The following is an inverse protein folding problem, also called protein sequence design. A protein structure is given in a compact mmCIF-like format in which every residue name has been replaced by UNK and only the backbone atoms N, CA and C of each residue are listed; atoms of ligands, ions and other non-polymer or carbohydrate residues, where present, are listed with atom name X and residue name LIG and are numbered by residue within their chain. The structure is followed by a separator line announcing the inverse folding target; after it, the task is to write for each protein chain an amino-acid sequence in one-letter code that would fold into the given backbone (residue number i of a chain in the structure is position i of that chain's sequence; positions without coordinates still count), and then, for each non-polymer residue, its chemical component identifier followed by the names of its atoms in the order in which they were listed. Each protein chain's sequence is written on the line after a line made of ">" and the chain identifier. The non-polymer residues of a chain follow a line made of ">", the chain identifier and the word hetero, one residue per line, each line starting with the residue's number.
data_IF_830098533507
#
_entry.id   IF_830098533507
#
_cell.length_a   1.000
_cell.length_b   1.000
_cell.length_c   1.000
_cell.angle_alpha   90.00
_cell.angle_beta   90.00
_cell.angle_gamma   90.00
#
_symmetry.space_group_name_H-M   'P 1'
#
loop_
_entity.id
_entity.type
_entity.pdbx_description
1 polymer ?
#
# COMPACT_ATOMS: atom_id res chain seq x y z
N UNK A 1 -4.13 -24.08 9.35
CA UNK A 1 -3.85 -22.75 10.67
C UNK A 1 -5.11 -22.06 10.59
N UNK A 2 -5.18 -21.61 11.76
CA UNK A 2 -6.43 -20.46 12.52
C UNK A 2 -6.02 -19.20 12.57
N UNK A 3 -5.71 -18.15 11.87
CA UNK A 3 -4.98 -16.60 11.42
C UNK A 3 -6.39 -15.49 11.81
N UNK A 4 -5.82 -14.97 12.95
CA UNK A 4 -6.60 -13.98 13.40
C UNK A 4 -5.65 -12.64 12.86
N UNK A 5 -6.11 -11.81 11.43
CA UNK A 5 -6.00 -10.38 10.77
C UNK A 5 -6.82 -9.59 11.81
N UNK A 6 -5.68 -8.66 12.93
CA UNK A 6 -6.49 -7.44 13.28
C UNK A 6 -5.70 -5.83 12.67
N UNK A 7 -7.14 -5.38 12.49
CA UNK A 7 -6.70 -3.97 11.33
C UNK A 7 -7.65 -2.86 11.95
N UNK A 8 -7.42 -1.50 11.99
CA UNK A 8 -7.98 -0.43 11.67
C UNK A 8 -8.49 -0.25 10.69
N UNK A 9 -8.78 -0.59 9.51
CA UNK A 9 -9.03 0.08 8.20
C UNK A 9 -9.10 -1.69 7.52
N UNK A 10 -10.50 -1.76 7.06
CA UNK A 10 -10.60 -2.87 6.27
C UNK A 10 -11.92 -2.24 5.08
N UNK A 11 -12.38 -3.38 4.16
CA UNK A 11 -13.11 -3.21 3.32
C UNK A 11 -14.48 -2.86 3.97
N UNK A 12 -15.44 -1.89 3.31
CA UNK A 12 -15.03 -0.92 2.01
C UNK A 12 -14.15 0.08 2.13
N UNK A 13 -13.72 0.73 2.85
CA UNK A 13 -12.38 1.63 2.63
C UNK A 13 -11.03 1.50 1.84
N UNK A 14 -11.18 2.14 1.01
CA UNK A 14 -10.17 2.03 0.05
C UNK A 14 -8.71 2.68 0.93
N UNK A 15 -8.06 1.66 0.46
CA UNK A 15 -6.56 1.90 0.98
C UNK A 15 -5.90 0.96 1.09
N UNK A 16 -4.48 1.01 0.85
CA UNK A 16 -3.35 -0.60 0.81
C UNK A 16 -3.56 -0.81 1.72
N UNK A 17 -3.48 -0.66 3.42
CA UNK A 17 -3.81 -1.42 4.14
C UNK A 17 -4.97 -2.42 4.21
N UNK A 18 -5.99 -1.93 3.69
CA UNK A 18 -7.23 -2.21 3.77
C UNK A 18 -7.09 -3.36 2.48
N UNK A 19 -6.29 -2.98 1.40
CA UNK A 19 -6.08 -4.28 0.35
C UNK A 19 -5.28 -5.10 0.55
N UNK A 20 -3.65 -4.84 1.80
CA UNK A 20 -2.75 -5.77 1.98
C UNK A 20 -3.88 -6.62 2.71
N UNK A 21 -4.92 -6.57 3.24
CA UNK A 21 -5.47 -7.45 4.81
C UNK A 21 -6.21 -8.42 4.09
N UNK A 22 -6.73 -7.89 2.98
CA UNK A 22 -7.87 -8.34 1.95
C UNK A 22 -6.88 -9.30 1.42
N UNK A 23 -6.34 -8.59 0.80
CA UNK A 23 -5.51 -9.93 -0.09
C UNK A 23 -4.74 -11.39 0.56
N UNK A 24 -4.41 -10.63 1.40
CA UNK A 24 -3.75 -12.02 1.98
C UNK A 24 -4.75 -13.12 3.16
N UNK A 25 -5.93 -12.17 3.26
CA UNK A 25 -7.23 -13.22 3.90
C UNK A 25 -7.69 -13.62 2.74
N UNK A 26 -7.39 -13.36 1.22
CA UNK A 26 -8.47 -14.40 0.34
C UNK A 26 -7.39 -15.38 0.25
N UNK A 27 -6.23 -15.23 -0.02
CA UNK A 27 -5.29 -16.03 -0.20
C UNK A 27 -4.83 -17.23 0.57
N UNK A 28 -4.73 -16.71 1.83
CA UNK A 28 -4.86 -17.70 2.89
C UNK A 28 -5.74 -18.77 3.22
N UNK A 29 -7.16 -18.20 2.40
CA UNK A 29 -8.52 -18.98 2.45
C UNK A 29 -8.17 -19.81 1.53
N UNK A 30 -7.89 -19.17 0.03
CA UNK A 30 -8.13 -20.12 -0.75
C UNK A 30 -6.77 -21.12 -0.64
N UNK A 31 -6.23 -21.88 0.29
CA UNK A 31 -5.20 -22.35 0.88
C UNK A 31 -5.95 -23.66 2.05
N UNK A 32 -6.84 -22.98 2.25
CA UNK A 32 -7.36 -24.22 3.30
C UNK A 32 -7.32 -23.83 4.87
N UNK A 33 -6.77 -22.16 4.46
CA UNK A 33 -6.65 -21.58 6.22
C UNK A 33 -7.87 -21.37 6.64
N UNK A 34 -8.38 -21.34 7.79
CA UNK A 34 -9.24 -19.88 8.24
C UNK A 34 -8.80 -19.12 8.44
N UNK A 35 -9.20 -17.80 8.45
CA UNK A 35 -9.06 -16.57 8.63
C UNK A 35 -10.22 -16.07 9.59
N UNK A 36 -9.86 -15.54 10.32
CA UNK A 36 -10.93 -14.24 11.10
C UNK A 36 -10.58 -12.90 10.90
N UNK A 37 -11.23 -11.93 10.10
CA UNK A 37 -10.67 -10.63 10.26
C UNK A 37 -11.44 -9.99 11.38
N UNK A 38 -10.74 -9.46 12.11
CA UNK A 38 -11.53 -8.14 12.63
C UNK A 38 -11.06 -6.82 12.60
N UNK A 39 -12.12 -5.93 12.03
CA UNK A 39 -12.02 -4.41 12.09
C UNK A 39 -13.12 -3.73 12.46
N UNK A 40 -13.22 -2.46 12.33
CA UNK A 40 -14.23 -1.07 13.05
C UNK A 40 -15.25 -1.66 11.70
N UNK A 41 -16.40 -1.15 12.38
CA UNK A 41 -17.48 -0.97 11.39
C UNK A 41 -17.18 0.02 10.18
N UNK A 42 -17.63 0.33 9.63
CA UNK A 42 -17.47 1.19 7.97
C UNK A 42 -18.57 1.49 7.53
N UNK A 43 -19.52 2.42 7.15
CA UNK A 43 -20.13 3.26 6.32
C UNK A 43 -20.35 2.04 4.91
N UNK A 44 -21.39 1.62 4.81
CA UNK A 44 -21.42 0.86 3.28
C UNK A 44 -21.27 -0.54 3.61
N UNK A 45 -20.37 -1.16 4.71
CA UNK A 45 -19.93 -2.58 4.72
C UNK A 45 -21.30 -3.60 4.67
N UNK A 46 -21.45 -4.64 3.93
CA UNK A 46 -22.20 -6.21 3.97
C UNK A 46 -22.78 -5.78 5.36
N UNK A 47 -24.04 -6.31 4.98
CA UNK A 47 -24.61 -6.84 6.92
C UNK A 47 -24.54 -7.95 7.49
N UNK A 48 -23.84 -9.30 6.40
CA UNK A 48 -23.14 -10.02 6.80
C UNK A 48 -22.32 -10.13 5.78
N UNK A 49 -20.94 -10.78 6.65
CA UNK A 49 -19.83 -10.93 6.36
C UNK A 49 -19.35 -12.38 7.03
N UNK A 50 -18.90 -13.03 6.00
CA UNK A 50 -18.05 -14.13 6.43
C UNK A 50 -16.67 -14.51 6.99
N UNK A 51 -16.90 -14.57 8.76
CA UNK A 51 -15.30 -14.69 9.18
C UNK A 51 -15.17 -13.17 9.18
N UNK A 52 -15.30 -12.29 9.25
CA UNK A 52 -15.43 -10.79 9.84
C UNK A 52 -15.89 -10.65 11.00
N UNK A 53 -15.27 -10.10 12.10
CA UNK A 53 -16.17 -9.27 13.67
C UNK A 53 -15.90 -7.96 13.02
N UNK A 54 -16.76 -7.31 13.21
CA UNK A 54 -16.81 -6.20 13.18
C UNK A 54 -16.91 -5.08 14.49
N UNK A 55 -16.04 -4.26 14.58
CA UNK A 55 -16.50 -3.44 15.93
C UNK A 55 -16.83 -2.49 15.81
N UNK A 56 -17.76 -1.62 16.72
CA UNK A 56 -18.15 -0.29 16.96
C UNK A 56 -17.13 0.96 16.79
N UNK A 57 -17.17 1.60 15.97
CA UNK A 57 -16.50 2.90 15.64
C UNK A 57 -17.14 4.18 15.68
N UNK A 58 -16.50 5.17 15.95
CA UNK A 58 -16.70 6.39 15.67
C UNK A 58 -15.86 7.03 14.29
N UNK A 59 -16.77 7.41 12.88
CA UNK A 59 -16.35 7.27 11.66
C UNK A 59 -16.29 8.69 11.50
N UNK A 60 -14.96 8.85 10.49
CA UNK A 60 -14.82 10.70 10.24
C UNK A 60 -14.06 11.21 11.47
N UNK A 61 -12.90 10.43 12.15
CA UNK A 61 -12.84 10.98 13.60
C UNK A 61 -11.91 12.58 13.10
N UNK A 62 -12.61 13.85 13.82
CA UNK A 62 -11.70 15.13 13.25
C UNK A 62 -11.96 15.50 11.63
N UNK A 63 -12.33 14.61 10.74
CA UNK A 63 -12.84 14.95 9.17
C UNK A 63 -11.81 14.33 8.48
N UNK A 64 -11.14 13.53 9.01
CA UNK A 64 -10.42 12.19 8.47
C UNK A 64 -10.96 11.12 8.53
N UNK A 65 -10.54 10.46 7.06
CA UNK A 65 -11.10 8.24 6.95
C UNK A 65 -10.73 7.91 8.37
N UNK A 66 -10.11 8.63 9.13
CA UNK A 66 -9.57 7.52 10.16
C UNK A 66 -10.93 7.67 10.99
N UNK A 67 -11.29 6.04 11.67
CA UNK A 67 -11.80 5.30 12.66
C UNK A 67 -11.74 5.21 14.07
N UNK A 68 -12.00 5.48 14.98
CA UNK A 68 -11.33 5.14 16.45
C UNK A 68 -12.67 4.42 16.44
N UNK A 69 -12.00 3.05 17.38
CA UNK A 69 -12.82 1.70 17.60
C UNK A 69 -13.05 2.19 19.15
N UNK A 70 -14.20 1.99 19.26
CA UNK A 70 -14.51 1.74 20.81
C UNK A 70 -14.58 0.75 21.77
N UNK A 71 -13.64 0.89 22.67
CA UNK A 71 -13.98 -0.50 23.07
C UNK A 71 -15.09 -1.10 24.14
N UNK A 72 -15.78 -2.36 22.95
CA UNK A 72 -17.06 -2.99 23.29
C UNK A 72 -16.16 -4.36 23.80
N UNK A 73 -16.37 -4.82 25.50
CA UNK A 73 -16.36 -5.58 25.88
C UNK A 73 -16.80 -7.03 25.46
N UNK A 74 -16.74 -8.04 24.75
CA UNK A 74 -17.47 -9.10 24.73
C UNK A 74 -17.52 -9.85 23.51
N UNK A 75 -17.68 -9.37 22.56
CA UNK A 75 -17.77 -9.46 21.06
C UNK A 75 -16.69 -9.94 20.76
N UNK A 76 -15.56 -9.71 20.74
CA UNK A 76 -14.36 -9.71 20.30
C UNK A 76 -13.81 -11.24 20.92
N UNK A 77 -14.09 -11.34 22.47
CA UNK A 77 -14.01 -12.80 23.06
C UNK A 77 -14.84 -13.70 22.50
N UNK A 78 -16.05 -13.21 22.90
CA UNK A 78 -17.18 -14.99 22.11
C UNK A 78 -16.22 -15.25 20.70
N UNK A 79 -15.91 -14.41 20.13
CA UNK A 79 -15.54 -14.62 18.17
C UNK A 79 -14.33 -15.64 18.62
N UNK A 80 -13.61 -14.94 19.07
CA UNK A 80 -12.00 -15.95 19.56
C UNK A 80 -11.82 -16.68 20.55
N UNK A 81 -12.75 -17.06 21.54
CA UNK A 81 -12.91 -18.68 22.34
C UNK A 81 -13.43 -19.52 21.23
N UNK A 82 -14.70 -19.10 20.35
CA UNK A 82 -14.97 -19.85 18.97
C UNK A 82 -13.91 -20.45 17.77
N UNK A 83 -13.45 -19.24 17.19
CA UNK A 83 -12.28 -19.37 16.62
C UNK A 83 -11.32 -20.14 16.68
N UNK A 84 -10.33 -19.94 18.25
CA UNK A 84 -9.69 -20.65 18.29
C UNK A 84 -8.43 -20.40 17.58
N UNK A 85 -7.64 -19.45 17.48
CA UNK A 85 -6.38 -18.64 16.64
C UNK A 85 -5.55 -19.51 16.97
N UNK A 86 -4.56 -20.24 16.08
CA UNK A 86 -3.41 -20.53 16.50
C UNK A 86 -2.07 -19.47 16.32
N UNK A 87 -3.19 -17.88 15.89
CA UNK A 87 -1.78 -17.27 15.67
C UNK A 87 -2.14 -15.78 15.42
N UNK A 88 -2.16 -14.76 15.97
CA UNK A 88 -2.66 -13.31 15.89
C UNK A 88 -1.77 -12.30 14.94
N UNK A 89 -2.18 -11.72 13.61
CA UNK A 89 -1.20 -10.65 12.78
C UNK A 89 -2.19 -9.08 13.09
N UNK A 90 -1.33 -8.73 13.68
CA UNK A 90 -1.87 -7.11 13.73
C UNK A 90 -1.21 -6.35 12.33
N UNK A 91 -2.12 -5.32 12.27
CA UNK A 91 -2.13 -4.48 11.06
C UNK A 91 -1.63 -3.05 11.36
N UNK A 92 -1.72 -2.39 12.88
CA UNK A 92 -1.47 -0.80 13.24
C UNK A 92 -1.02 -1.58 14.72
N UNK A 93 -0.23 -0.52 15.37
CA UNK A 93 0.58 -0.56 16.64
C UNK A 93 -0.61 0.09 17.14
N UNK A 94 -1.63 0.78 17.34
CA UNK A 94 -2.57 1.10 18.26
C UNK A 94 -3.96 0.37 17.77
N UNK A 95 -4.72 1.07 18.79
CA UNK A 95 -6.44 0.56 19.18
C UNK A 95 -6.40 -0.99 18.37
N UNK A 96 -6.94 -1.64 18.04
CA UNK A 96 -7.23 -2.95 17.84
C UNK A 96 -5.91 -3.62 17.57
N UNK A 97 -4.89 -3.02 17.12
CA UNK A 97 -3.59 -3.61 17.91
C UNK A 97 -3.01 -3.59 19.10
N UNK A 98 -3.38 -2.93 20.07
CA UNK A 98 -3.38 -3.05 21.43
C UNK A 98 -4.62 -3.92 22.35
N UNK A 99 -5.39 -4.33 21.53
CA UNK A 99 -6.22 -5.72 21.54
C UNK A 99 -5.87 -6.81 20.91
N UNK A 100 -5.27 -6.78 19.97
CA UNK A 100 -4.16 -8.11 18.91
C UNK A 100 -3.29 -8.68 20.39
N UNK A 101 -2.59 -7.92 20.76
CA UNK A 101 -1.86 -7.91 22.05
C UNK A 101 -1.83 -8.56 22.82
N UNK A 102 -3.11 -8.10 23.79
CA UNK A 102 -3.89 -8.35 24.99
C UNK A 102 -4.36 -9.97 24.64
N UNK A 103 -5.01 -10.26 23.48
CA UNK A 103 -5.66 -11.66 23.32
C UNK A 103 -4.64 -12.26 22.65
N UNK A 104 -3.57 -12.08 22.00
CA UNK A 104 -2.60 -12.92 22.03
C UNK A 104 -2.02 -13.48 23.34
N UNK A 105 -1.32 -12.53 24.18
CA UNK A 105 -1.17 -13.12 25.32
C UNK A 105 -2.00 -13.96 26.48
N UNK A 106 -3.66 -14.06 26.08
CA UNK A 106 -4.57 -14.67 26.59
C UNK A 106 -4.49 -15.92 26.31
N UNK A 107 -4.56 -16.18 25.06
CA UNK A 107 -4.85 -17.37 24.02
C UNK A 107 -3.25 -18.38 24.28
N UNK A 108 -2.44 -17.40 24.73
CA UNK A 108 -0.63 -18.21 24.46
C UNK A 108 -0.35 -18.59 23.39
N UNK A 109 -0.74 -17.44 22.06
CA UNK A 109 -0.59 -17.61 20.21
C UNK A 109 0.62 -16.55 20.18
N UNK A 110 1.45 -16.89 18.66
CA UNK A 110 2.06 -15.73 18.40
C UNK A 110 1.38 -14.74 18.11
N UNK A 111 2.06 -13.19 18.07
CA UNK A 111 1.79 -11.92 17.80
C UNK A 111 2.49 -11.85 16.51
N UNK A 112 2.53 -11.27 15.54
CA UNK A 112 2.81 -11.01 14.19
C UNK A 112 2.76 -9.74 14.12
N UNK A 113 3.29 -8.80 13.51
CA UNK A 113 3.12 -7.10 13.21
C UNK A 113 3.29 -6.44 11.86
N UNK A 114 2.36 -6.21 11.17
CA UNK A 114 3.08 -5.45 9.36
C UNK A 114 3.21 -3.85 9.72
N UNK A 115 4.43 -3.58 9.44
CA UNK A 115 4.54 -2.09 9.93
C UNK A 115 4.15 -1.50 8.38
N UNK A 116 3.20 -1.18 8.46
CA UNK A 116 2.40 -0.75 6.81
C UNK A 116 2.99 0.61 6.73
N UNK A 117 2.82 1.70 7.47
CA UNK A 117 2.80 2.83 7.40
C UNK A 117 4.00 3.40 8.21
N UNK A 118 4.45 4.15 6.95
CA UNK A 118 5.67 5.69 8.33
C UNK A 118 4.65 6.92 8.55
N UNK A 119 4.04 6.76 10.07
CA UNK A 119 3.21 6.99 10.70
C UNK A 119 3.34 8.78 11.03
N UNK A 120 4.60 9.36 11.17
CA UNK A 120 4.71 10.48 11.19
C UNK A 120 5.14 11.24 9.68
N UNK A 121 5.10 10.86 8.70
CA UNK A 121 4.97 11.13 7.48
C UNK A 121 3.14 11.45 7.21
N UNK A 122 2.29 11.00 8.24
CA UNK A 122 0.92 11.38 8.28
C UNK A 122 0.26 12.10 9.47
N UNK A 123 0.92 12.77 10.20
CA UNK A 123 0.88 13.40 11.32
C UNK A 123 -0.16 14.43 11.14
N UNK A 124 0.64 15.29 9.45
CA UNK A 124 -0.57 16.52 9.48
C UNK A 124 -1.79 16.36 9.74
N UNK A 125 -2.65 14.80 9.95
CA UNK A 125 -3.95 14.58 9.75
C UNK A 125 -4.26 14.44 11.43
N UNK A 126 -3.54 15.20 12.29
CA UNK A 126 -3.88 14.37 13.69
C UNK A 126 -3.42 15.62 13.99
N UNK A 127 -4.37 16.83 14.82
CA UNK A 127 -4.49 18.10 15.88
C UNK A 127 -2.88 18.04 16.21
N UNK A 128 -2.30 19.06 16.30
CA UNK A 128 -0.80 19.24 16.96
C UNK A 128 0.12 18.84 16.41
N UNK A 129 0.70 18.64 14.58
CA UNK A 129 1.23 18.53 13.86
C UNK A 129 2.46 19.27 13.96
N UNK A 130 3.44 18.10 14.80
CA UNK A 130 4.80 18.68 15.38
C UNK A 130 5.87 17.79 15.25
N UNK A 131 7.48 18.28 15.47
CA UNK A 131 8.33 17.38 15.65
C UNK A 131 8.12 16.34 16.83
N UNK A 132 7.33 16.53 18.05
CA UNK A 132 7.57 16.12 19.07
C UNK A 132 6.20 14.78 18.94
N UNK A 133 4.83 15.14 18.09
CA UNK A 133 4.38 14.17 17.74
C UNK A 133 4.62 13.30 16.83
N UNK A 134 5.30 13.44 15.78
CA UNK A 134 6.52 12.90 14.77
C UNK A 134 7.25 11.36 15.87
N UNK A 135 7.66 12.00 16.77
CA UNK A 135 9.01 11.02 17.36
C UNK A 135 8.17 10.34 18.56
N UNK A 136 6.74 10.70 18.50
CA UNK A 136 6.30 10.48 19.88
C UNK A 136 5.51 8.96 18.79
N UNK A 137 4.80 8.84 17.78
CA UNK A 137 4.07 7.96 16.91
C UNK A 137 5.23 7.21 16.39
N UNK A 138 6.25 7.34 16.29
CA UNK A 138 7.85 6.60 15.74
C UNK A 138 7.76 5.70 17.38
N UNK A 139 7.84 6.10 18.15
CA UNK A 139 8.42 5.60 19.49
C UNK A 139 7.32 4.63 19.92
N UNK A 140 6.02 4.79 19.76
CA UNK A 140 4.96 4.27 19.67
C UNK A 140 4.85 2.74 19.03
N UNK A 141 5.04 3.02 17.27
CA UNK A 141 5.13 2.08 16.99
C UNK A 141 6.38 1.13 17.04
N UNK A 142 7.69 1.87 17.46
CA UNK A 142 8.62 0.53 17.72
C UNK A 142 8.45 -0.16 18.94
N UNK A 143 8.04 0.71 20.37
CA UNK A 143 7.62 -0.14 21.13
C UNK A 143 6.60 -1.15 20.58
N UNK A 144 5.84 -0.89 19.92
CA UNK A 144 4.42 -2.40 19.56
C UNK A 144 5.09 -3.26 19.23
N UNK A 145 6.16 -2.85 17.96
CA UNK A 145 7.14 -3.97 17.17
C UNK A 145 7.58 -4.71 18.21
N UNK A 146 8.61 -3.87 19.42
CA UNK A 146 9.46 -5.20 20.04
C UNK A 146 8.25 -6.13 21.20
N UNK A 147 6.95 -5.52 21.00
CA UNK A 147 6.20 -6.53 21.80
C UNK A 147 5.40 -7.93 21.26
N UNK A 148 5.79 -7.57 19.70
CA UNK A 148 5.26 -8.94 18.81
C UNK A 148 6.76 -10.10 18.60
N UNK A 149 6.35 -10.84 18.30
CA UNK A 149 6.82 -12.13 18.19
C UNK A 149 7.59 -11.99 16.76
N UNK A 150 7.41 -11.33 15.81
CA UNK A 150 7.74 -11.46 14.64
C UNK A 150 7.10 -9.62 13.78
N UNK A 151 8.22 -9.11 13.01
CA UNK A 151 7.82 -7.92 12.43
C UNK A 151 7.70 -8.43 10.64
N UNK A 152 6.75 -8.33 10.14
CA UNK A 152 6.46 -7.70 8.84
C UNK A 152 7.17 -6.33 8.50
N UNK A 153 8.39 -6.24 7.45
CA UNK A 153 8.46 -5.24 6.55
C UNK A 153 7.66 -5.32 5.28
N UNK A 154 7.31 -4.22 4.66
CA UNK A 154 6.65 -4.17 3.22
C UNK A 154 7.86 -4.09 2.28
N UNK A 155 8.82 -3.69 3.00
CA UNK A 155 10.22 -3.61 1.90
C UNK A 155 11.56 -3.61 2.62
N UNK A 156 12.37 -3.52 2.17
CA UNK A 156 14.42 -3.49 2.74
C UNK A 156 14.36 -2.69 3.17
N UNK A 157 14.03 -1.33 2.50
CA UNK A 157 13.98 0.06 2.46
C UNK A 157 13.13 0.05 4.32
N UNK A 158 11.94 -0.09 4.22
CA UNK A 158 11.45 -0.03 5.59
C UNK A 158 11.88 -1.22 6.76
N UNK A 159 12.14 -2.12 6.11
CA UNK A 159 13.09 -3.26 7.22
C UNK A 159 14.33 -2.51 7.92
N UNK A 160 15.30 -1.61 7.01
CA UNK A 160 16.61 -0.86 7.65
C UNK A 160 15.84 0.14 8.34
N UNK A 161 14.91 0.87 7.97
CA UNK A 161 14.68 1.99 8.24
C UNK A 161 13.82 1.80 10.33
N UNK A 162 13.32 0.72 10.22
CA UNK A 162 12.58 0.06 11.44
C UNK A 162 13.70 -0.04 12.62
N UNK A 163 14.99 -0.93 12.11
CA UNK A 163 15.90 -1.64 12.70
C UNK A 163 16.54 -0.27 12.98
N UNK A 164 16.45 0.58 12.46
CA UNK A 164 17.56 1.78 13.06
C UNK A 164 16.72 2.51 13.92
N UNK A 165 15.69 2.78 13.87
CA UNK A 165 14.90 3.24 15.01
C UNK A 165 14.50 2.41 16.23
N UNK A 166 15.40 1.43 16.62
CA UNK A 166 15.41 0.04 17.75
C UNK A 166 14.52 -0.94 17.74
N UNK A 167 14.12 -1.09 16.18
CA UNK A 167 12.68 -2.71 16.39
C UNK A 167 14.54 -3.46 16.51
N UNK A 168 13.99 -4.15 18.02
CA UNK A 168 15.08 -5.80 17.86
C UNK A 168 14.43 -6.81 18.08
N UNK A 169 12.73 -6.67 18.20
CA UNK A 169 11.94 -8.09 17.25
C UNK A 169 12.77 -8.81 15.71
N UNK A 170 12.51 -9.80 16.00
CA UNK A 170 12.58 -10.31 14.07
C UNK A 170 12.11 -9.88 13.19
N UNK A 171 12.80 -9.37 12.21
CA UNK A 171 11.94 -8.28 10.89
C UNK A 171 11.69 -9.42 9.63
N UNK A 172 11.27 -9.41 8.81
CA UNK A 172 11.25 -10.24 7.74
C UNK A 172 10.48 -9.03 6.72
N UNK A 173 11.53 -9.54 5.42
CA UNK A 173 10.58 -8.52 4.38
C UNK A 173 9.07 -9.56 4.00
N UNK A 174 8.20 -9.02 3.77
CA UNK A 174 6.73 -9.51 3.66
C UNK A 174 5.91 -8.40 2.87
N UNK A 175 6.17 -8.59 1.30
CA UNK A 175 5.92 -7.35 0.77
C UNK A 175 3.91 -8.12 0.89
N UNK A 176 2.61 -6.61 0.04
CA UNK A 176 2.14 -7.24 -0.03
C UNK A 176 2.13 -7.81 -1.58
N UNK A 177 1.68 -9.05 -2.23
CA UNK A 177 1.97 -9.55 -2.91
C UNK A 177 0.47 -8.66 -4.31
N UNK A 178 1.12 -8.88 -5.61
CA UNK A 178 -0.27 -8.27 -6.53
C UNK A 178 -0.26 -9.94 -7.27
N UNK A 179 -1.23 -9.57 -7.32
CA UNK A 179 -2.40 -10.48 -8.03
C UNK A 179 -1.89 -10.54 -9.74
N UNK A 180 -1.02 -11.30 -10.13
CA UNK A 180 -0.47 -11.08 -11.40
C UNK A 180 -1.30 -11.29 -12.00
N UNK A 181 -2.06 -12.49 -12.36
CA UNK A 181 -3.32 -13.53 -13.42
C UNK A 181 -3.83 -11.85 -13.74
N UNK A 182 -4.30 -11.18 -12.98
CA UNK A 182 -5.51 -9.99 -12.54
C UNK A 182 -4.96 -9.18 -13.98
N UNK A 183 -4.05 -8.73 -13.29
CA UNK A 183 -3.55 -7.77 -14.17
C UNK A 183 -2.53 -7.86 -15.44
N UNK A 184 -2.31 -9.37 -15.84
CA UNK A 184 -1.81 -10.00 -17.17
C UNK A 184 -2.27 -9.64 -18.16
N UNK A 185 -4.13 -9.36 -17.94
CA UNK A 185 -5.15 -9.75 -19.03
C UNK A 185 -5.62 -8.61 -18.68
N UNK A 186 -5.65 -7.34 -19.85
CA UNK A 186 -6.48 -6.02 -20.19
C UNK A 186 -7.04 -6.27 -21.69
N UNK A 187 -7.81 -5.06 -21.50
CA UNK A 187 -8.61 -4.54 -23.15
C UNK A 187 -8.20 -3.30 -22.69
N UNK A 188 -6.70 -2.55 -22.84
CA UNK A 188 -6.27 -0.67 -23.18
C UNK A 188 -6.87 -0.39 -24.08
N UNK A 189 -7.34 -1.00 -25.57
CA UNK A 189 -7.33 -0.41 -26.27
C UNK A 189 -9.11 -0.09 -26.37
N UNK A 190 -10.33 -1.08 -25.82
CA UNK A 190 -11.38 -0.48 -25.53
C UNK A 190 -11.27 0.71 -24.70
N UNK A 191 -10.34 0.36 -23.58
CA UNK A 191 -10.47 1.70 -22.42
C UNK A 191 -10.24 3.11 -23.41
N UNK A 192 -9.19 3.31 -24.08
CA UNK A 192 -9.12 3.81 -24.69
C UNK A 192 -9.78 4.59 -25.52
N UNK A 193 -10.76 3.54 -26.10
CA UNK A 193 -11.72 4.40 -27.34
C UNK A 193 -12.74 4.65 -26.61
N UNK A 194 -13.15 3.93 -24.99
CA UNK A 194 -14.60 4.45 -24.43
C UNK A 194 -13.94 6.01 -23.83
N UNK A 195 -12.63 6.23 -23.38
CA UNK A 195 -12.56 7.92 -23.21
C UNK A 195 -12.00 8.96 -24.00
N UNK A 196 -11.66 8.18 -25.27
CA UNK A 196 -11.64 8.99 -26.44
C UNK A 196 -10.39 9.11 -26.63
N UNK A 197 -9.47 8.47 -26.03
CA UNK A 197 -7.60 8.63 -26.31
C UNK A 197 -7.26 8.36 -27.83
N UNK A 198 -6.77 9.54 -28.47
CA UNK A 198 -6.58 8.15 -29.99
C UNK A 198 -5.78 7.18 -29.94
N UNK A 199 -6.11 5.89 -30.79
CA UNK A 199 -5.51 4.68 -30.82
C UNK A 199 -3.73 5.54 -30.86
N UNK A 200 -3.08 6.09 -31.79
CA UNK A 200 -2.07 6.44 -31.86
C UNK A 200 -0.80 7.20 -31.28
N UNK A 201 -2.34 7.57 -30.11
CA UNK A 201 -1.69 8.53 -28.86
C UNK A 201 -0.47 7.21 -27.83
N UNK A 202 0.58 8.01 -27.36
CA UNK A 202 1.45 7.90 -26.29
C UNK A 202 1.24 8.22 -25.22
N UNK A 203 0.65 7.15 -24.54
CA UNK A 203 -0.05 7.25 -22.96
C UNK A 203 0.86 7.00 -21.68
N UNK A 204 1.24 8.57 -21.29
CA UNK A 204 1.78 8.40 -19.62
C UNK A 204 0.42 8.45 -18.46
N UNK A 205 0.57 7.38 -17.81
CA UNK A 205 -0.14 6.78 -17.19
C UNK A 205 0.44 7.25 -15.88
N UNK A 206 -0.87 7.29 -14.39
CA UNK A 206 -0.65 7.15 -13.07
C UNK A 206 -1.77 6.69 -12.49
N UNK A 207 -1.62 6.02 -11.60
CA UNK A 207 -2.85 5.26 -10.55
C UNK A 207 -2.53 5.90 -9.43
N UNK A 208 -3.49 5.84 -8.66
CA UNK A 208 -3.06 6.44 -7.11
C UNK A 208 -4.36 7.28 -6.62
N UNK A 209 -4.33 7.40 -4.99
CA UNK A 209 -4.89 8.47 -4.59
C UNK A 209 -3.98 9.75 -4.49
N UNK A 210 -4.90 11.20 -5.36
CA UNK A 210 -4.79 12.39 -5.83
C UNK A 210 -4.39 12.99 -4.79
N UNK A 211 -3.29 13.01 -4.02
CA UNK A 211 -3.38 13.29 -2.39
C UNK A 211 -1.51 14.17 -2.74
N UNK A 212 -1.42 15.57 -2.14
CA UNK A 212 -0.15 15.50 -1.45
C UNK A 212 1.10 15.13 -1.31
N UNK A 213 1.10 13.83 -1.19
CA UNK A 213 2.04 13.51 -0.36
C UNK A 213 2.81 12.42 -2.15
N UNK A 214 1.70 12.34 -2.67
CA UNK A 214 2.26 11.83 -4.19
C UNK A 214 2.85 12.75 -5.15
N UNK A 215 3.31 13.80 -4.53
CA UNK A 215 3.97 15.06 -5.55
C UNK A 215 3.20 14.69 -6.56
N UNK A 216 2.41 15.18 -6.80
CA UNK A 216 0.83 15.25 -8.70
C UNK A 216 1.89 16.29 -9.18
N UNK A 217 1.92 17.31 -8.85
CA UNK A 217 2.28 18.95 -9.05
C UNK A 217 3.41 19.03 -9.58
N UNK A 218 4.55 18.40 -9.03
CA UNK A 218 5.63 17.24 -9.91
C UNK A 218 5.49 16.80 -11.09
N UNK A 219 4.73 16.18 -11.07
CA UNK A 219 4.44 14.97 -12.18
C UNK A 219 3.67 15.35 -13.61
N UNK A 220 2.78 16.40 -12.90
CA UNK A 220 1.94 16.80 -13.91
C UNK A 220 2.80 18.13 -14.53
N UNK A 221 4.01 18.92 -14.01
CA UNK A 221 4.55 19.57 -14.56
C UNK A 221 5.77 18.92 -15.64
N UNK A 222 6.36 17.83 -14.70
CA UNK A 222 7.21 16.71 -15.59
C UNK A 222 6.59 16.19 -16.93
N UNK A 223 5.11 15.77 -17.01
CA UNK A 223 4.50 15.40 -17.70
C UNK A 223 4.03 16.03 -19.33
N UNK A 224 3.59 17.51 -18.77
CA UNK A 224 3.66 18.58 -19.12
C UNK A 224 4.61 19.05 -20.03
N UNK A 225 6.09 18.88 -19.95
CA UNK A 225 7.07 19.52 -20.50
C UNK A 225 7.43 18.45 -21.71
N UNK A 226 7.11 16.92 -21.10
CA UNK A 226 7.24 15.96 -21.79
C UNK A 226 5.99 15.91 -23.29
N UNK A 227 4.93 16.67 -23.06
CA UNK A 227 3.78 16.21 -24.33
C UNK A 227 4.02 17.37 -25.08
N UNK A 228 4.29 18.90 -24.14
CA UNK A 228 4.82 19.88 -25.55
C UNK A 228 5.90 19.49 -26.35
N UNK A 229 7.20 18.79 -26.44
CA UNK A 229 7.53 17.73 -26.99
C UNK A 229 6.81 17.34 -28.23
N UNK A 230 6.34 16.10 -27.14
CA UNK A 230 5.23 15.05 -28.27
C UNK A 230 4.14 15.41 -28.38
N UNK A 231 3.51 15.86 -29.44
CA UNK A 231 1.77 15.99 -29.87
C UNK A 231 1.00 15.07 -29.70
N UNK A 232 1.41 14.20 -29.83
CA UNK A 232 0.49 13.02 -29.93
C UNK A 232 0.44 12.23 -28.25
N UNK A 233 1.39 12.81 -27.49
CA UNK A 233 1.48 12.27 -26.21
C UNK A 233 0.13 12.95 -25.02
N UNK A 234 -0.32 12.03 -24.22
CA UNK A 234 -1.30 12.17 -23.45
C UNK A 234 -1.14 12.01 -22.08
N UNK A 235 -1.99 12.40 -20.84
CA UNK A 235 -1.76 12.05 -20.00
C UNK A 235 -2.83 11.59 -19.14
N UNK A 236 -3.25 10.20 -18.60
CA UNK A 236 -3.73 9.63 -17.99
C UNK A 236 -3.61 9.00 -16.53
N UNK A 237 -4.84 9.77 -15.89
CA UNK A 237 -4.89 9.79 -14.18
C UNK A 237 -5.84 8.99 -13.71
N UNK A 238 -5.68 8.16 -13.14
CA UNK A 238 -6.26 7.22 -12.86
C UNK A 238 -6.96 7.42 -10.63
N UNK A 239 -7.82 7.89 -10.65
CA UNK A 239 -7.90 8.28 -8.98
C UNK A 239 -8.68 9.52 -9.01
N UNK A 240 -8.88 8.98 -7.50
CA UNK A 240 -9.71 10.56 -6.34
C UNK A 240 -9.02 11.02 -5.73
N UNK A 241 -9.27 12.92 -5.49
CA UNK A 241 -8.61 13.07 -4.70
C UNK A 241 -8.56 15.10 -4.88
N UNK A 242 -8.16 15.72 -4.02
CA UNK A 242 -7.91 17.03 -3.41
C UNK A 242 -6.89 17.52 -4.68
N UNK A 243 -5.71 16.12 -4.90
CA UNK A 243 -4.71 17.67 -6.55
C UNK A 243 -5.35 17.34 -7.74
N UNK A 244 -6.73 16.94 -8.11
CA UNK A 244 -7.08 16.80 -9.16
C UNK A 244 -7.22 17.99 -9.65
N UNK A 245 -7.53 18.91 -8.97
CA UNK A 245 -7.57 20.33 -9.56
C UNK A 245 -5.88 20.96 -9.73
N UNK A 246 -5.04 20.65 -8.79
CA UNK A 246 -3.82 21.13 -9.64
C UNK A 246 -3.00 20.52 -10.38
N UNK A 247 -3.59 19.26 -11.02
CA UNK A 247 -3.03 18.60 -11.85
C UNK A 247 -4.12 19.22 -12.82
N UNK A 248 -5.06 19.27 -13.41
CA UNK A 248 -6.21 19.90 -14.34
C UNK A 248 -5.42 21.68 -14.75
N UNK A 249 -5.09 22.33 -13.49
CA UNK A 249 -4.46 23.54 -13.49
C UNK A 249 -3.22 23.92 -14.49
N UNK A 250 -2.79 22.63 -14.50
CA UNK A 250 -0.83 22.75 -15.18
C UNK A 250 -1.51 22.46 -16.76
N UNK A 251 -2.63 21.35 -16.99
CA UNK A 251 -3.36 21.38 -18.25
C UNK A 251 -4.26 22.31 -18.95
N UNK A 252 -4.31 23.66 -18.20
CA UNK A 252 -5.31 24.42 -18.84
C UNK A 252 -4.84 25.07 -19.97
N UNK A 253 -3.11 25.21 -20.50
CA UNK A 253 -3.06 26.06 -21.53
C UNK A 253 -3.75 25.14 -22.71
N UNK A 254 -3.88 26.10 -23.98
CA UNK A 254 -4.68 25.85 -25.34
C UNK A 254 -3.87 24.31 -25.65
N UNK A 255 -3.86 23.77 -26.81
CA UNK A 255 -3.60 22.02 -27.09
C UNK A 255 -2.87 21.41 -25.83
N UNK A 256 -3.06 21.48 -24.43
CA UNK A 256 -2.57 20.77 -23.58
C UNK A 256 -4.08 20.15 -22.94
N UNK A 257 -5.07 20.86 -22.34
CA UNK A 257 -6.49 20.53 -22.01
C UNK A 257 -6.80 19.26 -22.14
N UNK A 258 -7.14 18.95 -23.80
CA UNK A 258 -7.44 18.36 -24.26
C UNK A 258 -6.67 16.59 -24.60
N UNK A 259 -5.54 16.66 -23.82
CA UNK A 259 -4.82 15.60 -23.79
C UNK A 259 -4.00 15.02 -21.91
N UNK A 260 -4.94 15.82 -21.06
CA UNK A 260 -5.26 15.15 -19.97
C UNK A 260 -6.59 14.29 -19.72
N UNK A 261 -6.57 12.99 -19.29
CA UNK A 261 -7.85 12.49 -19.06
C UNK A 261 -8.14 12.08 -17.32
N UNK A 262 -8.64 12.28 -17.11
CA UNK A 262 -9.15 12.14 -15.32
C UNK A 262 -10.84 11.36 -15.30
N UNK A 263 -10.29 10.17 -15.60
CA UNK A 263 -11.80 9.44 -15.05
C UNK A 263 -12.54 9.26 -14.03
N UNK A 264 -11.48 9.50 -12.68
CA UNK A 264 -11.99 9.02 -11.57
C UNK A 264 -10.96 7.73 -11.60
N UNK A 265 -11.60 7.06 -10.06
CA UNK A 265 -11.56 5.83 -9.74
C UNK A 265 -11.60 4.71 -10.43
N UNK A 266 -11.13 4.13 -10.86
CA UNK A 266 -11.72 2.63 -11.36
C UNK A 266 -11.47 1.46 -10.68
N UNK A 267 -11.93 0.48 -10.73
CA UNK A 267 -11.80 -0.64 -9.91
C UNK A 267 -12.26 -2.12 -10.90
N UNK A 268 -11.57 -3.17 -10.83
CA UNK A 268 -12.24 -4.33 -11.13
C UNK A 268 -11.50 -4.23 -12.25
N UNK A 269 -12.34 -4.87 -13.93
CA UNK A 269 -11.96 -5.45 -15.03
C UNK A 269 -11.36 -3.74 -15.26
N UNK A 270 -12.08 -2.75 -15.49
CA UNK A 270 -11.80 -1.09 -15.70
C UNK A 270 -10.58 -0.93 -15.28
N UNK A 271 -10.21 -1.17 -13.90
CA UNK A 271 -8.61 -0.80 -13.44
C UNK A 271 -7.34 -1.62 -14.34
N UNK A 272 -7.47 -2.75 -14.50
CA UNK A 272 -6.71 -3.86 -15.30
C UNK A 272 -6.34 -3.43 -16.60
N UNK A 273 -7.58 -3.04 -17.60
CA UNK A 273 -8.16 -2.24 -18.70
C UNK A 273 -6.92 -0.70 -18.59
N UNK A 274 -6.96 -0.10 -17.78
CA UNK A 274 -6.12 1.15 -17.80
C UNK A 274 -5.32 0.75 -17.73
N UNK A 275 -4.26 -0.23 -16.91
CA UNK A 275 -3.00 0.06 -17.15
C UNK A 275 -2.15 -0.76 -18.30
N UNK A 276 -3.07 -1.61 -18.97
CA UNK A 276 -2.81 -1.60 -20.60
C UNK A 276 -3.39 -0.31 -21.41
N UNK A 277 -3.71 0.71 -21.07
CA UNK A 277 -3.99 1.47 -21.89
C UNK A 277 -2.76 2.38 -21.57
N UNK A 278 -1.90 2.41 -20.86
CA UNK A 278 -0.31 3.01 -20.83
C UNK A 278 0.51 2.23 -21.45
N UNK A 279 1.30 3.23 -22.28
CA UNK A 279 2.38 3.00 -22.90
C UNK A 279 4.23 3.21 -21.50
N UNK A 280 3.76 4.36 -20.63
CA UNK A 280 4.33 4.07 -18.92
C UNK A 280 3.79 4.34 -18.36
N UNK A 281 4.26 4.01 -17.12
CA UNK A 281 3.41 4.23 -15.60
C UNK A 281 4.47 5.04 -14.65
N UNK A 282 4.30 6.41 -15.15
CA UNK A 282 4.69 7.87 -14.00
C UNK A 282 4.39 7.63 -12.54
N UNK A 283 5.57 7.66 -11.78
CA UNK A 283 5.22 7.69 -10.68
C UNK A 283 5.74 8.47 -9.69
N UNK A 284 5.90 9.51 -9.05
CA UNK A 284 6.46 10.75 -7.53
C UNK A 284 6.44 10.52 -6.68
N UNK A 285 5.93 9.51 -6.07
CA UNK A 285 5.52 9.26 -4.54
C UNK A 285 6.99 9.59 -3.48
N UNK A 286 6.91 9.94 -2.90
CA UNK A 286 8.10 9.66 -1.82
C UNK A 286 7.84 9.19 -0.56
N UNK A 287 6.56 9.21 -0.38
CA UNK A 287 6.15 8.43 0.89
C UNK A 287 5.72 6.64 0.76
N UNK A 288 6.22 6.36 -0.08
CA UNK A 288 5.96 5.08 -0.31
C UNK A 288 6.75 4.05 0.97
N UNK A 289 5.89 3.44 1.12
CA UNK A 289 6.51 1.94 1.86
C UNK A 289 6.73 0.68 0.95
N UNK A 290 5.70 0.23 -0.33
CA UNK A 290 5.84 -0.68 -1.24
C UNK A 290 5.57 -0.38 -2.59
N UNK A 291 4.89 0.80 -2.70
CA UNK A 291 4.78 0.83 -4.23
C UNK A 291 3.70 -0.11 -4.96
N UNK A 292 2.26 -0.77 -4.48
CA UNK A 292 1.89 -1.47 -4.62
C UNK A 292 1.03 -1.05 -6.22
N UNK A 293 1.11 0.02 -6.75
CA UNK A 293 0.46 0.50 -8.09
C UNK A 293 1.83 0.19 -8.85
N UNK A 294 2.93 0.38 -8.68
CA UNK A 294 4.22 -0.23 -9.21
C UNK A 294 4.02 -1.49 -10.23
N UNK A 295 3.84 -2.32 -8.91
CA UNK A 295 3.82 -3.64 -8.81
C UNK A 295 2.35 -4.51 -10.09
N UNK A 296 1.28 -3.04 -9.68
CA UNK A 296 0.09 -3.70 -10.62
C UNK A 296 0.61 -3.23 -12.16
N UNK A 297 0.90 -2.19 -12.10
CA UNK A 297 1.78 -1.86 -13.27
C UNK A 297 2.51 -2.84 -14.28
N UNK A 298 3.99 -3.03 -13.48
CA UNK A 298 4.72 -3.93 -14.06
C UNK A 298 4.43 -5.43 -14.26
N UNK A 299 3.05 -5.87 -13.69
CA UNK A 299 1.97 -7.01 -13.94
C UNK A 299 1.65 -6.83 -15.31
N UNK A 300 0.66 -5.90 -15.40
CA UNK A 300 0.00 -5.27 -16.86
C UNK A 300 1.42 -5.56 -17.99
N UNK A 301 2.61 -5.00 -17.64
CA UNK A 301 4.02 -5.14 -18.71
C UNK A 301 4.28 -3.84 -18.89
N UNK A 302 3.53 -2.98 -18.26
CA UNK A 302 4.17 -1.12 -18.35
C UNK A 302 5.26 -1.02 -17.83
N UNK A 303 6.18 -0.64 -18.56
CA UNK A 303 7.59 0.23 -17.55
C UNK A 303 7.18 1.20 -17.08
N UNK A 304 8.15 1.48 -16.44
CA UNK A 304 8.16 2.31 -15.14
C UNK A 304 9.21 3.81 -15.18
N UNK A 305 8.75 4.55 -15.21
CA UNK A 305 9.47 5.74 -14.77
C UNK A 305 9.21 6.58 -13.12
N UNK A 306 9.66 6.59 -12.47
CA UNK A 306 9.49 6.74 -11.12
C UNK A 306 10.72 7.67 -10.51
N UNK A 307 10.43 8.78 -9.33
CA UNK A 307 11.59 9.40 -8.39
C UNK A 307 11.94 7.93 -7.43
N UNK A 308 13.26 8.37 -7.34
CA UNK A 308 13.64 7.03 -6.21
C UNK A 308 13.11 7.12 -4.80
N UNK A 309 12.55 6.47 -4.00
CA UNK A 309 11.92 6.30 -2.77
C UNK A 309 11.93 4.70 -2.12
N UNK A 310 11.67 5.20 -0.72
CA UNK A 310 11.17 3.24 -0.23
C UNK A 310 10.28 2.91 -0.91
N UNK A 311 10.70 1.58 -0.65
CA UNK A 311 10.00 0.73 -1.75
C UNK A 311 9.69 0.62 -3.29
N UNK A 312 10.47 1.60 -3.91
CA UNK A 312 9.90 1.87 -5.32
C UNK A 312 11.78 1.28 -6.24
N UNK A 313 12.75 2.06 -5.02
CA UNK A 313 13.98 1.37 -5.39
C UNK A 313 14.04 -0.31 -5.69
N UNK A 314 13.38 -0.99 -4.58
CA UNK A 314 13.44 -2.35 -4.86
C UNK A 314 12.65 -3.07 -5.98
N UNK A 315 11.71 -2.21 -6.66
CA UNK A 315 10.85 -2.41 -7.87
C UNK A 315 11.51 -2.07 -8.67
N UNK A 316 12.12 -1.14 -8.70
CA UNK A 316 12.33 -0.72 -9.95
C UNK A 316 13.91 -0.16 -10.04
N UNK A 317 14.37 -1.03 -11.18
CA UNK A 317 15.93 -1.15 -11.19
C UNK A 317 16.23 -0.18 -12.35
N UNK A 318 17.09 0.97 -12.42
CA UNK A 318 17.51 1.75 -13.68
C UNK A 318 17.68 1.02 -14.98
N UNK A 319 17.20 1.30 -16.48
CA UNK A 319 17.25 0.84 -17.50
C UNK A 319 16.54 -1.01 -17.70
N UNK A 320 15.90 -1.04 -16.27
CA UNK A 320 15.59 -2.97 -16.48
C UNK A 320 14.43 -3.06 -16.43
N UNK A 321 13.28 -2.16 -15.28
CA UNK A 321 11.71 -2.06 -15.76
C UNK A 321 11.39 -0.19 -16.10
N UNK A 322 12.29 0.28 -16.58
CA UNK A 322 12.02 1.74 -16.79
C UNK A 322 13.41 2.64 -16.35
N UNK A 323 13.00 3.80 -15.89
CA UNK A 323 14.01 4.80 -15.08
C UNK A 323 13.54 4.74 -13.47
N UNK A 324 14.67 5.13 -13.44
CA UNK A 324 14.60 5.69 -11.61
C UNK A 324 15.71 7.08 -11.78
N UNK A 325 14.84 7.88 -11.13
CA UNK A 325 15.81 9.56 -10.58
C UNK A 325 15.76 9.77 -9.30
N UNK A 326 17.21 9.60 -9.30
CA UNK A 326 17.39 10.47 -7.64
C UNK A 326 17.02 11.85 -7.17
N UNK A 327 17.08 12.60 -8.45
CA UNK A 327 16.63 13.94 -8.00
C UNK A 327 14.95 14.18 -8.85
N UNK A 328 14.40 15.40 -8.06
CA UNK A 328 13.59 15.97 -8.21
C UNK A 328 13.75 17.08 -9.30
N UNK A 329 14.03 16.51 -10.30
CA UNK A 329 14.17 17.54 -11.56
C UNK A 329 12.94 17.33 -12.42
N UNK A 330 12.21 18.51 -13.36
CA UNK A 330 10.97 18.33 -14.29
C UNK A 330 11.11 17.87 -15.37
N UNK A 331 12.72 18.98 -15.40
CA UNK A 331 13.36 17.89 -17.12
C UNK A 331 13.83 16.98 -16.68
N UNK A 332 14.67 16.56 -16.18
CA UNK A 332 15.15 15.18 -16.00
C UNK A 332 14.32 14.38 -16.11
N UNK A 333 12.90 14.24 -15.45
CA UNK A 333 12.09 13.40 -15.35
C UNK A 333 11.37 13.30 -16.73
N UNK A 334 10.83 14.39 -17.22
CA UNK A 334 10.59 14.72 -18.98
C UNK A 334 11.41 13.80 -20.10
N UNK A 335 13.18 14.43 -19.65
CA UNK A 335 13.80 13.59 -20.51
C UNK A 335 13.61 11.87 -20.27
N UNK A 336 13.03 11.07 -18.77
CA UNK A 336 13.01 9.81 -18.80
C UNK A 336 11.94 9.77 -19.36
N UNK A 337 10.93 10.10 -19.50
CA UNK A 337 9.63 9.67 -20.53
C UNK A 337 9.73 9.90 -21.57
N UNK A 338 10.72 10.86 -22.08
CA UNK A 338 11.43 10.60 -23.88
C UNK A 338 11.91 9.69 -24.13
N UNK A 339 13.18 9.46 -23.34
CA UNK A 339 14.27 8.11 -23.15
C UNK A 339 13.27 7.16 -23.79
N UNK A 340 11.94 6.46 -22.92
CA UNK A 340 11.47 5.68 -23.11
C UNK A 340 10.51 5.63 -24.35
N UNK A 341 10.53 6.67 -24.18
CA UNK A 341 9.22 7.74 -25.94
C UNK A 341 10.30 7.00 -27.52
N UNK A 342 11.02 7.48 -26.90
CA UNK A 342 12.34 7.39 -28.34
C UNK A 342 12.89 5.80 -28.57
N UNK A 343 12.72 4.46 -27.46
CA UNK A 343 12.93 3.82 -27.75
C UNK A 343 12.71 2.35 -29.12
N UNK A 344 13.32 2.11 -29.41
CA UNK A 344 12.93 1.24 -30.64
C UNK A 344 11.92 -0.15 -29.76
N UNK A 345 10.91 -0.58 -30.56
CA UNK A 345 9.88 -1.14 -30.58
C UNK A 345 10.43 -2.69 -29.60
N UNK A 346 11.63 -3.42 -30.10
CA UNK A 346 12.41 -4.19 -29.13
C UNK A 346 12.61 -4.29 -27.84
N UNK A 347 13.54 -2.90 -27.75
CA UNK A 347 13.69 -2.38 -26.72
C UNK A 347 12.75 -2.17 -25.09
N UNK A 348 11.65 -1.55 -26.01
CA UNK A 348 10.17 -1.16 -24.88
C UNK A 348 9.81 -2.59 -24.66
N UNK A 349 9.43 -3.91 -25.76
CA UNK A 349 9.18 -5.53 -25.46
C UNK A 349 10.04 -5.54 -24.03
N UNK A 350 11.11 -5.45 -24.80
CA UNK A 350 12.69 -6.17 -23.35
C UNK A 350 11.83 -5.70 -21.74
N UNK A 351 11.71 -4.47 -22.05
CA UNK A 351 11.75 -3.68 -20.78
C UNK A 351 9.78 -4.70 -20.00
N UNK A 352 9.38 -4.30 -21.08
CA UNK A 352 8.06 -4.71 -20.60
C UNK A 352 7.54 -6.43 -20.42
N UNK A 353 8.94 -6.76 -20.61
CA UNK A 353 8.75 -8.63 -20.17
C UNK A 353 9.41 -8.62 -18.79
N UNK A 354 10.93 -7.51 -18.43
CA UNK A 354 11.36 -7.11 -17.46
C UNK A 354 10.67 -7.01 -16.08
N UNK A 355 9.80 -6.39 -16.71
CA UNK A 355 8.79 -5.57 -15.78
C UNK A 355 7.71 -6.52 -15.27
N UNK A 356 6.82 -7.73 -16.25
CA UNK A 356 6.08 -8.81 -15.89
C UNK A 356 7.33 -10.08 -15.29
N UNK A 357 7.84 -9.94 -15.52
CA UNK A 357 9.28 -10.63 -14.87
C UNK A 357 9.49 -10.28 -13.16
N UNK A 358 9.34 -8.75 -12.75
CA UNK A 358 10.05 -8.73 -11.80
C UNK A 358 8.41 -8.68 -10.93
N UNK A 359 7.25 -7.84 -11.52
CA UNK A 359 6.42 -8.13 -10.93
C UNK A 359 5.70 -9.72 -10.32
N UNK A 360 6.02 -10.71 -11.27
CA UNK A 360 5.90 -12.15 -10.41
C UNK A 360 6.76 -12.57 -9.60
N UNK A 361 7.76 -11.79 -9.29
CA UNK A 361 8.91 -12.29 -8.16
C UNK A 361 7.48 -11.82 -6.75
N UNK A 362 7.06 -10.46 -7.01
CA UNK A 362 6.21 -10.24 -5.57
C UNK A 362 5.07 -10.63 -5.91
N UNK A 363 4.07 -11.61 -6.64
CA UNK A 363 3.30 -12.53 -6.33
C UNK A 363 2.29 -12.66 -5.32
N UNK A 364 1.16 -12.51 -5.31
CA UNK A 364 0.40 -12.67 -4.03
C UNK A 364 1.15 -13.94 -3.22
N UNK A 365 0.51 -15.77 -4.85
CA UNK A 365 1.26 -16.83 -3.76
C UNK A 365 2.35 -16.49 -3.51
N UNK A 366 3.85 -16.40 -3.49
CA UNK A 366 4.94 -16.08 -2.94
C UNK A 366 5.46 -15.66 -1.61
N UNK A 367 4.34 -14.19 -1.74
CA UNK A 367 4.16 -13.43 -0.59
C UNK A 367 3.55 -14.41 0.67
N UNK A 368 2.39 -14.98 0.26
CA UNK A 368 2.11 -15.86 1.07
C UNK A 368 2.89 -16.96 1.46
N UNK A 369 3.31 -17.45 0.73
CA UNK A 369 4.31 -18.92 1.10
C UNK A 369 5.18 -18.03 1.77
N UNK A 370 5.79 -17.14 2.00
CA UNK A 370 6.56 -16.56 2.72
C UNK A 370 6.03 -16.34 4.22
N UNK A 371 4.70 -15.61 4.33
CA UNK A 371 4.26 -15.21 5.47
C UNK A 371 4.00 -16.37 6.12
N UNK A 372 3.47 -17.42 5.52
CA UNK A 372 2.92 -18.75 6.16
C UNK A 372 4.09 -19.60 6.74
N UNK A 373 5.22 -19.76 5.88
CA UNK A 373 6.26 -20.19 6.56
C UNK A 373 6.94 -19.86 7.90
N UNK A 374 6.80 -17.99 8.27
CA UNK A 374 7.22 -17.43 9.49
C UNK A 374 5.70 -18.12 10.43
N UNK A 375 5.09 -18.14 10.17
CA UNK A 375 3.41 -18.18 10.94
C UNK A 375 3.82 -19.72 11.62
N UNK A 376 4.00 -20.43 10.42
CA UNK A 376 4.48 -22.32 10.69
C UNK A 376 5.74 -22.51 12.02
N UNK A 377 6.49 -21.27 11.81
CA UNK A 377 7.31 -22.00 12.37
C UNK A 377 8.15 -20.86 14.22
N UNK A 378 6.76 -19.97 14.12
CA UNK A 378 5.96 -19.19 15.15
C UNK A 378 5.28 -20.29 15.69
N UNK A 379 4.44 -20.88 15.61
CA UNK A 379 3.43 -21.84 16.21
C UNK A 379 3.88 -22.78 16.74
N UNK A 380 3.55 -23.02 17.83
CA UNK A 380 4.29 -24.27 18.92
C UNK A 380 5.36 -23.66 19.54
N UNK A 381 6.06 -22.42 19.20
CA UNK A 381 7.10 -22.75 20.58
C UNK A 381 6.79 -21.73 21.83
N UNK A 382 6.92 -22.52 22.53
CA UNK A 382 6.82 -22.18 23.90
C UNK A 382 7.58 -20.93 24.22
N UNK A 383 6.83 -19.82 24.28
CA UNK A 383 7.36 -18.47 24.88
C UNK A 383 8.23 -18.99 25.92
N UNK A 384 9.29 -18.72 26.00
CA UNK A 384 10.40 -18.76 26.58
C UNK A 384 10.56 -16.84 26.98
N UNK A 385 9.59 -16.58 28.28
CA UNK A 385 9.30 -15.40 28.83
C UNK A 385 11.03 -14.61 28.48
N UNK A 386 10.41 -13.30 28.18
CA UNK A 386 11.38 -11.95 28.35
C UNK A 386 9.39 -11.32 28.08
N UNK A 387 8.74 -11.29 28.58
CA UNK A 387 7.77 -10.23 28.87
C UNK A 387 8.13 -8.82 29.56
N UNK A 388 8.49 -7.65 28.90
CA UNK A 388 8.11 -6.37 29.13
C UNK A 388 7.03 -6.36 30.05
N UNK A 389 6.86 -5.99 31.14
CA UNK A 389 5.54 -6.01 31.75
C UNK A 389 4.77 -5.15 30.95
N UNK A 390 3.36 -5.39 31.23
CA UNK A 390 1.94 -4.83 30.68
C UNK A 390 2.10 -3.02 31.27
N UNK A 391 2.74 -3.22 32.65
CA UNK A 391 2.70 -1.68 33.68
C UNK A 391 3.62 -0.64 33.05
N UNK A 392 4.70 -1.09 32.02
CA UNK A 392 5.37 -0.32 30.95
C UNK A 392 4.35 0.59 29.89
N UNK A 393 3.57 0.43 29.68
CA UNK A 393 2.52 0.92 28.53
C UNK A 393 1.48 2.33 29.90
N UNK A 394 1.45 1.94 30.83
CA UNK A 394 0.72 3.00 31.68
C UNK A 394 1.75 3.90 32.25
N UNK A 395 3.00 3.81 32.38
CA UNK A 395 3.95 4.69 32.59
C UNK A 395 4.39 5.35 31.34
N UNK A 396 4.48 5.06 30.22
CA UNK A 396 4.09 5.58 28.94
C UNK A 396 3.26 6.58 28.50
N UNK A 397 1.82 6.50 29.18
CA UNK A 397 0.95 6.99 28.97
C UNK A 397 1.01 8.51 30.01
N UNK A 398 1.68 7.95 31.41
CA UNK A 398 1.70 8.94 32.31
C UNK A 398 2.68 9.88 32.04
N UNK A 399 3.80 9.68 31.02
CA UNK A 399 4.85 10.20 30.98
C UNK A 399 4.51 11.72 29.49
N UNK A 400 3.26 11.29 29.69
CA UNK A 400 2.48 12.19 27.88
C UNK A 400 1.19 13.13 28.65
N UNK A 401 1.33 13.09 30.04
CA UNK A 401 0.56 14.17 30.85
C UNK A 401 1.36 15.15 31.69
#
# INVERSE_FOLDING_TARGET
>A
VNIVMVTNTYLPHIGGVARSVESFTREYRRRGHRVLVVAPEFPGQPEKEEDVVRIPAIQNFNGSDFSMVLPVPGILADALDRFRPDIIHSHHPYLLGMTALRKARKFEVPLVFTHHTLYEQYTHYVPGNSPTMARFVIELATRYANLTDHVFAPSESVATLIRERGVMAPISVVPTGVETERFENGDGRELRRRLGIPEDAFVVGHVGRLAGEKNLGFLAAAVRDFLVANPRGVFLVIGRGPAAGEIAAVFSAPGLRNRLFLPGALDGTDLCDAYHAMDVFAFSSKSETQGMVLTEAMAAGVPVVALDASGVRELVQDEEQGRLLSEEDVHGFAAALQWLHDLPEIDRIRLSDAARRRARAWSMPKTADRALSIYESLIGRTRTGSAEDPDEWHAILERIK
#
